data_IF_408596581227
#
_entry.id   IF_408596581227
#
_cell.length_a   1.000
_cell.length_b   1.000
_cell.length_c   1.000
_cell.angle_alpha   90.00
_cell.angle_beta   90.00
_cell.angle_gamma   90.00
#
_symmetry.space_group_name_H-M   'P 1'
#
loop_
_entity.id
_entity.type
_entity.pdbx_description
1 polymer ?
#
# COMPACT_ATOMS: atom_id res chain seq x y z
N UNK A 1 -7.53 1.96 45.07
CA UNK A 1 -6.20 2.95 44.10
C UNK A 1 -5.46 3.76 45.07
N UNK A 2 -4.29 3.61 45.16
CA UNK A 2 -3.52 3.78 46.00
C UNK A 2 -2.23 4.28 45.31
N UNK A 3 -1.90 5.57 45.28
CA UNK A 3 -0.87 6.90 44.82
C UNK A 3 0.27 6.15 45.75
N UNK A 4 1.21 5.13 45.43
CA UNK A 4 2.65 5.43 45.72
C UNK A 4 3.30 6.50 45.26
N UNK A 5 3.92 7.65 46.33
CA UNK A 5 4.91 8.31 46.36
C UNK A 5 5.63 8.73 47.49
N UNK A 6 6.56 7.81 47.54
CA UNK A 6 7.62 7.99 48.27
C UNK A 6 9.42 7.72 47.04
N UNK A 7 10.42 8.69 47.40
CA UNK A 7 11.14 9.57 48.87
C UNK A 7 12.42 9.70 48.36
N UNK A 8 12.48 10.59 47.83
CA UNK A 8 14.41 11.22 47.97
C UNK A 8 14.74 11.98 49.02
N UNK A 9 14.68 11.53 49.88
CA UNK A 9 16.21 11.98 51.39
C UNK A 9 16.58 13.06 50.79
N UNK A 10 16.23 14.62 51.81
CA UNK A 10 17.32 15.42 52.23
C UNK A 10 18.58 15.34 52.66
N UNK A 11 19.54 15.81 51.96
CA UNK A 11 20.71 16.17 52.61
C UNK A 11 21.35 17.53 52.66
N UNK A 12 20.74 18.45 53.82
CA UNK A 12 21.51 19.41 54.42
C UNK A 12 23.00 18.79 54.62
N UNK A 13 24.20 19.57 53.97
CA UNK A 13 25.25 19.72 55.02
C UNK A 13 25.85 21.16 54.33
N UNK A 14 25.51 22.48 55.71
CA UNK A 14 26.33 23.14 55.66
C UNK A 14 27.49 23.22 56.43
N UNK A 15 28.96 23.57 55.52
CA UNK A 15 29.88 24.02 56.18
C UNK A 15 30.34 25.47 55.65
N UNK A 16 30.29 26.80 56.47
CA UNK A 16 30.69 27.89 55.79
C UNK A 16 32.34 27.92 55.97
N UNK A 17 32.96 27.99 55.55
CA UNK A 17 34.18 28.73 55.81
C UNK A 17 35.30 29.79 54.68
N UNK A 18 35.37 31.25 54.92
CA UNK A 18 36.22 32.19 54.65
C UNK A 18 36.11 32.49 53.31
N UNK A 19 35.43 33.97 52.83
CA UNK A 19 35.42 34.68 51.87
C UNK A 19 37.46 34.82 51.77
N UNK A 20 38.34 34.43 50.56
CA UNK A 20 38.86 35.08 50.34
C UNK A 20 38.46 35.63 48.71
N UNK A 21 39.09 36.76 47.82
CA UNK A 21 38.30 37.71 46.61
C UNK A 21 39.21 36.84 46.00
N UNK A 22 38.76 36.30 44.98
CA UNK A 22 38.79 36.11 43.25
C UNK A 22 37.83 36.67 43.06
N UNK A 23 38.01 37.68 42.32
CA UNK A 23 36.88 38.39 41.21
C UNK A 23 37.22 37.86 40.11
N UNK A 24 36.55 36.92 39.77
CA UNK A 24 36.45 35.87 38.81
C UNK A 24 35.62 36.31 37.90
N UNK A 25 36.04 37.15 36.89
CA UNK A 25 35.10 38.01 35.72
C UNK A 25 34.42 36.66 35.33
N UNK A 26 33.12 36.59 35.42
CA UNK A 26 32.07 36.09 35.01
C UNK A 26 32.52 36.21 33.51
N UNK A 27 32.98 35.33 32.82
CA UNK A 27 32.92 34.94 31.02
C UNK A 27 32.09 35.12 30.85
N UNK A 28 31.25 36.25 30.30
CA UNK A 28 30.24 35.81 29.53
C UNK A 28 30.72 35.18 28.24
N UNK A 29 30.60 33.67 28.19
CA UNK A 29 31.21 33.03 26.94
C UNK A 29 30.47 33.50 25.72
N UNK A 30 30.45 33.68 24.97
CA UNK A 30 29.73 34.50 23.89
C UNK A 30 29.82 33.49 22.88
N UNK A 31 28.40 32.95 22.59
CA UNK A 31 28.23 31.88 22.18
C UNK A 31 28.44 31.97 20.86
N UNK A 32 29.10 30.99 20.20
CA UNK A 32 29.16 31.75 18.35
C UNK A 32 28.10 31.36 17.76
N UNK A 33 27.83 32.48 17.23
CA UNK A 33 26.68 32.84 16.48
C UNK A 33 26.33 32.23 14.61
N UNK A 34 27.55 31.53 14.38
CA UNK A 34 27.98 31.15 13.29
C UNK A 34 27.38 29.55 13.66
N UNK A 35 26.78 28.53 12.58
CA UNK A 35 26.66 27.22 12.42
C UNK A 35 27.59 26.82 11.87
N UNK A 36 28.02 25.35 12.70
CA UNK A 36 29.56 24.22 12.66
C UNK A 36 28.71 22.79 11.94
N UNK A 37 29.27 22.25 11.18
CA UNK A 37 28.87 20.85 11.39
C UNK A 37 29.86 19.95 11.14
N UNK A 38 29.78 18.73 11.63
CA UNK A 38 30.97 17.74 11.30
C UNK A 38 31.26 17.79 10.16
N UNK A 39 32.23 16.32 9.94
CA UNK A 39 32.05 15.65 8.21
C UNK A 39 30.28 14.92 8.23
N UNK A 40 30.01 14.76 6.71
CA UNK A 40 29.78 14.22 6.08
C UNK A 40 29.73 13.21 6.10
N UNK A 41 28.76 11.82 6.88
CA UNK A 41 28.33 10.64 6.96
C UNK A 41 27.82 10.33 5.57
N UNK A 42 28.20 9.42 4.82
CA UNK A 42 27.33 8.10 3.89
C UNK A 42 26.89 6.83 5.35
N UNK A 43 25.57 7.10 4.76
CA UNK A 43 25.28 5.60 5.22
C UNK A 43 24.18 4.54 4.83
N UNK A 44 23.74 3.88 4.98
CA UNK A 44 22.51 2.46 4.51
C UNK A 44 21.64 3.60 4.32
N UNK A 45 21.05 3.29 3.25
CA UNK A 45 19.75 3.86 2.56
C UNK A 45 18.71 3.51 3.77
N UNK A 46 18.34 4.35 3.63
CA UNK A 46 16.84 4.38 4.88
C UNK A 46 16.04 4.84 4.35
N UNK A 47 14.57 4.24 4.49
CA UNK A 47 13.53 4.93 4.11
C UNK A 47 12.91 5.74 5.64
N UNK A 48 12.32 6.29 5.42
CA UNK A 48 11.98 7.48 6.13
C UNK A 48 10.31 8.06 5.69
N UNK A 49 9.22 8.86 6.77
CA UNK A 49 8.58 9.50 6.77
C UNK A 49 8.86 10.63 7.19
N UNK A 50 8.04 11.78 7.22
CA UNK A 50 8.13 12.90 7.62
C UNK A 50 6.78 12.80 8.79
N UNK A 51 6.92 13.78 10.10
CA UNK A 51 5.84 13.63 10.93
C UNK A 51 5.10 15.17 11.23
N UNK A 52 6.06 16.11 10.61
CA UNK A 52 6.06 17.59 10.93
C UNK A 52 5.31 18.78 10.02
N UNK A 53 4.46 19.08 11.01
CA UNK A 53 4.10 20.55 10.13
C UNK A 53 4.44 21.85 10.07
N UNK A 54 5.76 21.92 10.49
CA UNK A 54 6.70 22.56 10.35
C UNK A 54 8.15 22.72 9.98
N UNK A 55 8.16 21.88 10.40
CA UNK A 55 9.24 21.14 9.98
C UNK A 55 9.99 21.58 8.15
N UNK A 56 11.43 21.57 7.84
CA UNK A 56 11.70 21.41 6.84
C UNK A 56 13.04 21.26 6.52
N UNK A 57 13.16 20.98 5.00
CA UNK A 57 14.20 20.55 4.13
C UNK A 57 15.46 21.60 4.02
N UNK A 58 16.62 21.50 3.81
CA UNK A 58 17.88 22.70 3.73
C UNK A 58 18.82 22.27 2.82
N UNK A 59 18.91 23.60 2.09
CA UNK A 59 20.68 23.17 1.81
C UNK A 59 21.58 23.94 2.67
N UNK A 60 22.95 23.00 2.77
CA UNK A 60 23.51 23.88 3.78
C UNK A 60 24.66 24.89 2.60
N UNK A 61 24.79 26.12 2.98
CA UNK A 61 25.36 27.41 2.10
C UNK A 61 26.84 27.77 2.74
N UNK A 62 27.78 27.45 2.48
CA UNK A 62 29.50 28.03 3.02
C UNK A 62 29.96 26.61 3.30
N UNK A 63 31.00 26.68 4.26
CA UNK A 63 31.85 26.15 4.64
C UNK A 63 31.24 25.08 5.37
N UNK A 64 32.39 23.92 5.53
CA UNK A 64 31.82 22.93 7.56
C UNK A 64 31.77 23.84 8.22
N UNK A 65 32.79 24.95 8.79
CA UNK A 65 33.21 26.09 9.82
C UNK A 65 31.89 27.16 9.70
N UNK A 66 31.53 27.18 8.76
CA UNK A 66 30.77 28.65 8.76
C UNK A 66 29.65 28.27 7.34
N UNK A 67 28.31 28.19 7.78
CA UNK A 67 27.14 27.95 7.21
C UNK A 67 26.24 28.80 7.37
N UNK A 68 25.18 28.70 6.42
CA UNK A 68 23.69 29.00 6.90
C UNK A 68 23.13 28.19 6.03
N UNK A 69 22.08 27.91 6.67
CA UNK A 69 20.62 26.95 6.22
C UNK A 69 19.76 27.88 4.95
N UNK A 70 19.89 27.48 4.26
CA UNK A 70 18.80 27.62 3.08
C UNK A 70 17.94 26.93 2.72
N UNK A 71 16.88 26.99 2.78
CA UNK A 71 15.46 26.37 2.84
C UNK A 71 15.02 26.20 1.59
N UNK A 72 14.95 24.46 1.51
CA UNK A 72 14.49 23.96 0.83
C UNK A 72 13.15 23.67 0.40
N UNK A 73 12.69 22.93 1.27
CA UNK A 73 11.03 22.28 1.22
C UNK A 73 10.14 22.61 2.27
N UNK A 74 9.08 22.92 2.69
CA UNK A 74 8.37 22.64 3.91
C UNK A 74 7.49 21.18 3.82
N UNK A 75 8.14 20.27 5.24
CA UNK A 75 7.98 18.83 5.28
C UNK A 75 6.19 18.73 4.92
N UNK A 76 5.47 19.55 5.64
CA UNK A 76 3.97 19.70 5.49
C UNK A 76 3.28 18.99 3.93
N UNK A 77 4.32 19.58 3.17
CA UNK A 77 3.81 19.15 1.86
C UNK A 77 4.05 17.88 1.45
N UNK A 78 4.66 16.97 2.42
CA UNK A 78 5.34 15.29 1.96
C UNK A 78 5.28 14.77 2.55
N UNK A 79 3.36 15.09 3.82
CA UNK A 79 3.14 14.20 4.47
C UNK A 79 2.60 12.56 4.27
N UNK A 80 2.38 12.24 2.77
CA UNK A 80 1.69 11.56 2.14
C UNK A 80 3.02 10.95 1.06
N UNK A 81 4.46 10.80 1.75
CA UNK A 81 5.69 10.39 0.45
C UNK A 81 6.53 9.72 2.01
N UNK A 82 6.99 8.62 0.94
CA UNK A 82 8.54 8.37 1.56
C UNK A 82 9.92 8.86 1.00
N UNK A 83 10.55 9.42 2.31
CA UNK A 83 12.01 9.85 1.97
C UNK A 83 13.08 8.85 2.44
N UNK A 84 13.92 8.95 1.57
CA UNK A 84 15.33 7.54 1.92
C UNK A 84 16.31 8.96 2.15
N UNK A 85 17.15 8.18 3.52
CA UNK A 85 18.16 8.84 4.07
C UNK A 85 19.10 8.53 3.85
N UNK A 86 20.34 9.20 3.09
CA UNK A 86 21.54 8.27 2.39
C UNK A 86 22.98 9.19 3.42
N UNK A 87 22.65 10.10 4.13
CA UNK A 87 24.19 10.66 4.80
C UNK A 87 23.55 11.48 6.14
N UNK A 88 24.23 11.43 6.78
CA UNK A 88 23.98 12.34 8.08
C UNK A 88 25.37 13.26 8.45
N UNK A 89 24.95 14.41 8.91
CA UNK A 89 25.73 15.08 9.88
C UNK A 89 25.45 15.54 11.03
N UNK A 90 26.40 16.30 12.05
CA UNK A 90 25.92 16.91 13.39
C UNK A 90 26.02 18.31 12.99
N UNK A 91 25.26 19.02 13.47
CA UNK A 91 25.23 20.83 13.29
C UNK A 91 25.25 21.02 14.59
N UNK A 92 25.83 22.00 14.75
CA UNK A 92 26.32 22.92 16.43
C UNK A 92 26.23 24.70 16.25
N UNK A 93 25.07 25.08 16.81
CA UNK A 93 25.12 26.31 16.77
C UNK A 93 25.37 26.66 18.58
N UNK A 94 26.19 27.58 19.08
CA UNK A 94 26.79 27.26 20.45
C UNK A 94 26.77 26.26 21.31
N UNK A 95 25.70 25.90 21.87
CA UNK A 95 25.84 24.97 23.09
C UNK A 95 24.76 24.12 22.37
N UNK A 96 24.55 23.99 21.48
CA UNK A 96 22.75 23.21 20.88
C UNK A 96 23.62 22.69 19.54
N UNK A 97 23.46 21.05 19.54
CA UNK A 97 24.02 20.04 18.96
C UNK A 97 22.49 19.36 18.10
N UNK A 98 22.49 18.91 17.06
CA UNK A 98 21.44 18.38 16.12
C UNK A 98 22.05 17.38 14.89
N UNK A 99 21.20 16.30 15.20
CA UNK A 99 21.44 15.06 13.87
C UNK A 99 21.05 15.90 12.44
N UNK A 100 21.45 15.69 11.42
CA UNK A 100 20.75 16.22 10.21
C UNK A 100 20.88 15.20 9.19
N UNK A 101 20.14 14.84 8.40
CA UNK A 101 19.84 13.45 7.70
C UNK A 101 19.79 14.30 6.14
N UNK A 102 20.62 13.75 5.50
CA UNK A 102 20.25 14.04 3.91
C UNK A 102 19.41 12.86 3.12
N UNK A 103 18.11 13.43 3.22
CA UNK A 103 17.22 12.81 2.28
C UNK A 103 16.67 12.99 0.84
N UNK A 104 16.34 11.98 0.19
CA UNK A 104 15.39 12.39 -1.14
C UNK A 104 14.13 11.80 -1.24
N UNK A 105 13.29 12.17 -1.65
CA UNK A 105 11.67 11.91 -1.57
C UNK A 105 12.00 10.88 -2.76
N UNK A 106 11.11 9.61 -2.66
CA UNK A 106 10.70 9.08 -3.64
C UNK A 106 9.81 9.49 -4.56
N UNK A 107 8.68 10.31 -4.62
CA UNK A 107 7.46 10.27 -5.00
C UNK A 107 8.40 11.27 -6.36
N UNK A 108 8.90 12.28 -6.02
CA UNK A 108 9.04 13.51 -6.78
C UNK A 108 10.88 13.84 -6.84
N UNK A 109 11.24 13.22 -5.98
CA UNK A 109 13.04 13.51 -6.01
C UNK A 109 13.35 14.52 -4.88
N UNK A 110 12.20 15.44 -4.89
CA UNK A 110 12.84 16.40 -3.64
C UNK A 110 14.14 15.97 -2.71
N UNK A 111 14.51 17.32 -2.48
CA UNK A 111 15.67 16.81 -1.16
C UNK A 111 16.58 17.86 -0.71
N UNK A 112 17.05 17.34 0.32
CA UNK A 112 17.55 18.25 1.51
C UNK A 112 18.29 17.52 2.83
N UNK A 113 18.37 18.66 3.53
CA UNK A 113 18.94 18.29 4.98
C UNK A 113 17.75 18.54 5.92
N UNK A 114 17.45 17.47 6.76
CA UNK A 114 16.35 17.60 7.56
C UNK A 114 17.02 17.07 8.46
N UNK A 115 16.61 17.52 10.23
CA UNK A 115 16.79 17.81 11.54
C UNK A 115 16.24 15.98 11.58
N UNK A 116 16.84 15.16 12.03
CA UNK A 116 16.78 14.06 12.76
C UNK A 116 15.35 13.94 13.49
N UNK A 117 14.80 14.77 14.54
CA UNK A 117 13.14 15.07 15.29
C UNK A 117 11.92 14.76 14.29
N UNK A 118 11.98 15.12 13.01
CA UNK A 118 11.41 15.09 12.08
C UNK A 118 10.62 14.12 11.56
N UNK A 119 11.34 13.41 11.26
CA UNK A 119 11.60 12.03 10.62
C UNK A 119 11.97 10.71 11.36
N UNK A 120 10.83 9.71 10.77
CA UNK A 120 10.66 8.55 11.83
C UNK A 120 10.93 7.31 10.59
N UNK A 121 11.33 6.52 10.94
CA UNK A 121 11.81 5.48 10.04
C UNK A 121 10.42 4.48 9.10
N UNK A 122 10.70 4.26 7.93
CA UNK A 122 9.41 2.80 7.74
C UNK A 122 9.33 3.97 6.21
N UNK A 123 8.73 3.37 5.80
CA UNK A 123 7.94 3.45 4.35
C UNK A 123 6.48 4.22 4.71
N UNK A 124 6.15 5.41 3.60
CA UNK A 124 4.69 5.96 3.33
C UNK A 124 4.25 5.84 2.10
N UNK A 125 3.10 5.68 2.24
CA UNK A 125 2.62 6.36 0.63
C UNK A 125 3.26 5.29 -0.87
N UNK A 126 3.54 4.08 -0.23
CA UNK A 126 4.30 3.63 -1.10
C UNK A 126 3.89 1.86 -1.02
N UNK A 127 4.03 1.20 -2.10
CA UNK A 127 3.37 -0.31 -2.40
C UNK A 127 4.50 -1.26 -3.29
N UNK A 128 4.51 -2.30 -2.87
CA UNK A 128 4.81 -3.07 -3.62
C UNK A 128 4.69 -3.38 -4.78
N UNK A 129 5.65 -4.41 -5.35
CA UNK A 129 4.71 -4.83 -6.76
C UNK A 129 3.60 -5.98 -6.68
N UNK A 130 2.67 -5.72 -7.47
CA UNK A 130 1.83 -7.50 -6.91
C UNK A 130 2.40 -8.32 -7.47
N UNK A 131 1.93 -9.43 -6.82
CA UNK A 131 1.99 -10.95 -6.82
C UNK A 131 0.81 -11.42 -6.83
N UNK A 132 0.99 -12.21 -8.15
CA UNK A 132 -0.39 -12.73 -9.19
C UNK A 132 -0.39 -14.06 -8.16
N UNK A 133 -1.88 -14.61 -7.51
CA UNK A 133 -1.89 -15.76 -7.08
C UNK A 133 -2.76 -16.41 -7.25
N UNK A 134 -3.03 -18.07 -7.30
CA UNK A 134 -3.81 -18.92 -7.75
C UNK A 134 -5.03 -18.59 -7.28
N UNK A 135 -6.00 -18.17 -8.34
CA UNK A 135 -7.64 -17.56 -8.03
C UNK A 135 -8.02 -18.60 -6.86
N UNK A 136 -8.41 -17.82 -6.11
CA UNK A 136 -9.45 -18.16 -4.82
C UNK A 136 -10.21 -17.33 -4.49
N UNK A 137 -11.87 -18.01 -4.07
CA UNK A 137 -12.43 -17.65 -3.90
C UNK A 137 -13.27 -16.97 -2.35
N UNK A 138 -13.70 -15.89 -1.96
CA UNK A 138 -13.52 -15.02 -1.22
C UNK A 138 -14.78 -14.61 -0.88
N UNK A 139 -15.18 -14.21 0.32
CA UNK A 139 -16.35 -13.96 0.84
C UNK A 139 -16.30 -12.67 1.80
N UNK A 140 -17.21 -11.45 2.01
CA UNK A 140 -17.30 -10.46 3.02
C UNK A 140 -16.82 -10.84 4.47
N UNK A 141 -16.02 -10.79 4.84
CA UNK A 141 -16.14 -11.32 6.38
C UNK A 141 -16.08 -10.04 7.30
N UNK A 142 -16.23 -8.78 6.80
CA UNK A 142 -16.38 -7.82 7.38
C UNK A 142 -16.38 -6.48 6.34
N UNK A 143 -17.23 -5.52 7.08
CA UNK A 143 -17.81 -4.13 6.29
C UNK A 143 -15.82 -3.50 5.29
N UNK A 144 -15.92 -3.11 4.25
CA UNK A 144 -14.66 -2.37 3.48
C UNK A 144 -15.18 -2.28 2.46
N UNK A 145 -13.64 -2.05 1.79
CA UNK A 145 -14.11 -0.87 0.70
C UNK A 145 -13.08 -1.76 -0.16
N UNK A 146 -13.69 -1.72 -1.95
CA UNK A 146 -12.61 -2.16 -3.05
C UNK A 146 -11.95 -0.64 -3.79
N UNK A 147 -10.91 -0.67 -3.66
CA UNK A 147 -10.34 0.74 -4.56
C UNK A 147 -9.59 0.30 -5.48
N UNK A 148 -10.03 1.40 -6.36
CA UNK A 148 -8.61 1.45 -7.46
C UNK A 148 -7.57 2.30 -7.09
N UNK A 149 -6.09 1.87 -7.04
CA UNK A 149 -5.05 2.22 -7.15
C UNK A 149 -4.62 3.28 -8.25
N UNK A 150 -4.01 4.28 -7.89
CA UNK A 150 -3.29 5.60 -8.66
C UNK A 150 -1.87 5.64 -8.27
N UNK A 151 -1.63 5.93 -9.09
CA UNK A 151 0.26 6.12 -9.13
C UNK A 151 1.10 4.68 -9.59
N UNK A 152 1.68 4.86 -8.48
CA UNK A 152 3.35 3.71 -8.83
C UNK A 152 4.12 3.30 -7.50
N UNK A 153 4.58 2.68 -7.34
CA UNK A 153 5.70 1.34 -6.40
C UNK A 153 5.69 2.81 -5.48
N UNK A 154 6.76 3.85 -5.80
CA UNK A 154 7.06 4.96 -5.00
C UNK A 154 6.46 6.00 -4.21
N UNK A 155 4.73 5.97 -5.12
CA UNK A 155 3.85 7.05 -3.92
C UNK A 155 2.99 6.52 -5.05
N UNK A 156 1.20 5.90 -4.35
CA UNK A 156 -0.17 5.77 -4.17
C UNK A 156 -1.07 6.69 -4.01
N UNK A 157 -2.02 6.46 -4.41
CA UNK A 157 -3.32 6.42 -3.75
C UNK A 157 -4.53 6.22 -4.09
N UNK A 158 -5.28 5.88 -2.68
CA UNK A 158 -6.71 5.17 -3.19
C UNK A 158 -7.40 6.60 -3.85
N UNK A 159 -8.10 5.91 -5.01
CA UNK A 159 -9.38 6.23 -5.75
C UNK A 159 -10.82 6.22 -5.10
N UNK A 160 -11.49 6.81 -5.34
CA UNK A 160 -13.21 5.85 -5.14
C UNK A 160 -13.33 4.79 -4.96
N UNK A 161 -13.92 4.94 -3.80
CA UNK A 161 -13.45 3.01 -2.83
C UNK A 161 -15.09 2.55 -3.25
N UNK A 162 -15.88 1.06 -4.19
CA UNK A 162 -16.90 0.69 -3.85
C UNK A 162 -16.75 0.13 -2.15
N UNK A 163 -18.03 -0.08 -1.74
CA UNK A 163 -18.63 -1.29 -0.86
C UNK A 163 -18.29 -2.42 -1.03
N UNK A 164 -17.86 -3.07 0.15
CA UNK A 164 -17.94 -4.85 -0.08
C UNK A 164 -19.58 -5.19 -0.18
N UNK A 165 -20.11 -6.20 -0.91
CA UNK A 165 -21.63 -6.37 -1.00
C UNK A 165 -21.31 -7.98 -0.24
N UNK A 166 -22.65 -7.99 0.58
CA UNK A 166 -22.32 -9.23 1.74
C UNK A 166 -22.84 -10.45 1.01
N UNK A 167 -23.44 -10.39 -0.65
CA UNK A 167 -24.08 -11.31 -1.19
C UNK A 167 -22.88 -11.67 -2.22
N UNK A 168 -21.70 -10.73 -2.57
CA UNK A 168 -21.42 -11.13 -3.73
C UNK A 168 -19.80 -12.33 -3.35
N UNK A 169 -19.61 -13.31 -4.74
CA UNK A 169 -18.16 -13.82 -4.32
C UNK A 169 -16.68 -13.17 -5.12
N UNK A 170 -16.04 -13.30 -4.15
CA UNK A 170 -14.67 -12.16 -4.62
C UNK A 170 -13.95 -12.99 -5.30
N UNK A 171 -13.45 -13.07 -6.69
CA UNK A 171 -12.03 -14.15 -6.93
C UNK A 171 -10.77 -13.14 -6.67
N UNK A 172 -9.99 -13.85 -5.42
CA UNK A 172 -8.58 -12.79 -5.55
C UNK A 172 -7.91 -13.30 -6.57
N UNK A 173 -7.30 -12.64 -7.50
CA UNK A 173 -5.98 -13.08 -8.43
C UNK A 173 -4.93 -12.23 -8.44
N UNK A 174 -4.82 -11.52 -7.59
CA UNK A 174 -3.55 -10.99 -7.27
C UNK A 174 -3.27 -10.47 -5.62
N UNK A 175 -2.02 -10.28 -4.66
CA UNK A 175 -1.80 -9.45 -3.92
C UNK A 175 -0.54 -8.44 -3.77
N UNK A 176 -0.88 -7.50 -3.00
CA UNK A 176 0.32 -7.10 -2.65
C UNK A 176 0.39 -6.10 -1.35
N UNK A 177 1.63 -5.48 -0.95
CA UNK A 177 1.98 -4.64 0.49
C UNK A 177 1.47 -3.36 -0.01
N UNK A 178 1.13 -2.91 0.60
CA UNK A 178 0.91 -1.42 0.81
C UNK A 178 1.24 -1.28 2.37
N UNK A 179 2.41 0.46 2.20
CA UNK A 179 2.81 1.07 3.21
C UNK A 179 2.21 2.19 3.88
N UNK A 180 1.83 2.60 4.95
CA UNK A 180 1.64 4.15 5.38
C UNK A 180 2.22 4.06 6.67
N UNK A 181 2.93 5.05 7.15
CA UNK A 181 3.71 5.26 7.98
C UNK A 181 4.35 4.45 8.62
N UNK A 182 5.32 3.79 8.25
CA UNK A 182 5.94 2.36 8.63
C UNK A 182 5.21 1.25 9.09
N UNK A 183 4.03 0.99 8.75
CA UNK A 183 3.25 -0.12 8.25
C UNK A 183 2.91 -0.96 7.02
N UNK A 184 3.02 -2.19 7.47
CA UNK A 184 2.80 -2.79 6.06
C UNK A 184 1.28 -3.04 6.31
N UNK A 185 1.03 -3.29 4.85
CA UNK A 185 -0.81 -3.98 5.09
C UNK A 185 -1.09 -4.87 4.02
N UNK A 186 -1.34 -5.78 3.66
CA UNK A 186 -1.83 -6.79 2.43
C UNK A 186 -2.86 -6.52 1.94
N UNK A 187 -2.98 -6.10 0.50
CA UNK A 187 -3.96 -6.16 -0.22
C UNK A 187 -4.30 -7.04 -1.45
N UNK A 188 -5.48 -7.56 -1.65
CA UNK A 188 -6.08 -8.52 -2.44
C UNK A 188 -6.67 -7.78 -3.64
N UNK A 189 -6.58 -8.19 -5.05
CA UNK A 189 -6.99 -7.74 -6.26
C UNK A 189 -7.83 -8.54 -5.87
N UNK A 190 -9.53 -8.19 -6.31
CA UNK A 190 -10.64 -8.89 -6.38
C UNK A 190 -11.70 -8.76 -7.55
N UNK A 191 -11.75 -9.48 -8.04
CA UNK A 191 -12.89 -9.41 -8.95
C UNK A 191 -14.13 -10.48 -8.74
N UNK A 192 -15.36 -9.24 -8.32
CA UNK A 192 -16.77 -9.54 -7.55
C UNK A 192 -17.62 -10.04 -8.79
N UNK A 193 -18.38 -11.17 -8.50
CA UNK A 193 -19.88 -11.71 -8.96
C UNK A 193 -20.50 -9.93 -9.57
N UNK A 194 -20.72 -9.13 -8.58
CA UNK A 194 -21.41 -7.79 -8.67
C UNK A 194 -20.42 -6.97 -9.78
N UNK A 195 -19.11 -7.29 -10.49
CA UNK A 195 -18.50 -6.50 -11.74
C UNK A 195 -17.54 -5.58 -10.47
N UNK A 196 -18.08 -5.70 -9.17
CA UNK A 196 -16.74 -4.53 -8.47
C UNK A 196 -15.05 -5.38 -8.84
N UNK A 197 -14.31 -4.32 -9.13
CA UNK A 197 -12.40 -4.85 -9.81
C UNK A 197 -11.92 -3.86 -9.09
N UNK A 198 -10.63 -4.27 -8.18
CA UNK A 198 -9.95 -3.45 -7.22
C UNK A 198 -8.87 -4.05 -6.17
N UNK A 199 -8.63 -3.05 -5.72
CA UNK A 199 -7.76 -3.69 -4.41
C UNK A 199 -8.76 -3.78 -2.87
N UNK A 200 -8.58 -4.93 -2.32
CA UNK A 200 -9.13 -4.47 -0.73
C UNK A 200 -8.49 -5.36 -0.24
N UNK A 201 -8.31 -4.61 1.09
CA UNK A 201 -7.13 -4.78 2.74
C UNK A 201 -8.07 -6.30 2.87
N UNK A 202 -6.85 -7.48 2.72
CA UNK A 202 -7.46 -8.73 2.73
C UNK A 202 -8.21 -9.27 4.39
N UNK A 203 -7.94 -8.54 5.67
CA UNK A 203 -8.77 -8.73 6.53
C UNK A 203 -10.37 -8.56 6.51
N UNK A 204 -10.41 -7.79 4.99
CA UNK A 204 -12.19 -7.58 5.07
C UNK A 204 -12.90 -8.92 4.60
N UNK A 205 -11.99 -9.98 3.88
CA UNK A 205 -12.32 -11.03 3.36
C UNK A 205 -11.93 -12.20 3.56
N UNK A 206 -12.83 -13.49 3.76
CA UNK A 206 -12.16 -15.22 4.45
C UNK A 206 -12.56 -15.62 2.96
N UNK A 207 -11.93 -16.72 3.18
CA UNK A 207 -12.04 -17.72 2.02
C UNK A 207 -13.69 -18.46 2.12
N UNK A 208 -13.93 -18.71 0.71
CA UNK A 208 -15.27 -19.13 0.58
C UNK A 208 -16.24 -18.52 -0.80
N UNK A 209 -16.84 -19.31 -0.69
CA UNK A 209 -18.11 -19.08 -2.12
C UNK A 209 -19.73 -18.60 -1.12
N UNK A 210 -20.31 -17.48 -1.96
CA UNK A 210 -21.54 -17.56 -1.52
C UNK A 210 -22.06 -18.68 -2.45
N UNK A 211 -22.85 -19.19 -1.98
CA UNK A 211 -23.94 -20.06 -2.53
C UNK A 211 -25.18 -19.27 -2.97
N UNK A 212 -24.98 -19.05 -4.07
CA UNK A 212 -26.10 -18.30 -4.63
C UNK A 212 -27.84 -19.72 -4.56
N UNK A 213 -28.58 -18.84 -4.13
CA UNK A 213 -30.17 -19.34 -3.87
C UNK A 213 -30.36 -20.57 -5.47
N UNK A 214 -29.91 -20.29 -5.98
CA UNK A 214 -29.79 -21.34 -7.34
C UNK A 214 -29.24 -22.53 -7.71
N UNK A 215 -28.38 -22.65 -6.55
CA UNK A 215 -27.71 -24.00 -6.68
C UNK A 215 -28.31 -25.47 -6.06
N UNK A 216 -29.46 -25.86 -6.86
CA UNK A 216 -30.59 -27.04 -6.67
C UNK A 216 -30.61 -26.86 -8.32
N UNK A 217 -29.70 -28.19 -8.90
CA UNK A 217 -30.17 -28.45 -10.17
C UNK A 217 -29.22 -28.36 -11.53
N UNK A 218 -27.98 -28.62 -11.58
CA UNK A 218 -27.49 -29.07 -12.69
C UNK A 218 -26.42 -30.62 -12.72
N UNK A 219 -27.86 -31.41 -12.97
CA UNK A 219 -27.05 -32.53 -12.94
C UNK A 219 -26.79 -32.63 -14.35
N UNK A 220 -25.14 -32.96 -14.38
CA UNK A 220 -24.58 -33.30 -15.79
C UNK A 220 -24.81 -34.66 -16.78
N UNK A 221 -25.36 -34.86 -17.38
CA UNK A 221 -25.91 -35.83 -18.17
C UNK A 221 -24.78 -36.04 -19.06
N UNK A 222 -24.15 -37.10 -18.40
CA UNK A 222 -22.93 -38.36 -19.30
C UNK A 222 -22.53 -37.77 -21.00
N UNK A 223 -21.18 -37.74 -20.49
CA UNK A 223 -20.17 -37.83 -21.76
C UNK A 223 -18.39 -37.52 -21.88
N UNK A 224 -18.05 -38.82 -21.19
CA UNK A 224 -17.04 -38.93 -21.02
C UNK A 224 -15.54 -38.27 -22.14
N UNK A 225 -14.82 -37.45 -21.32
CA UNK A 225 -13.86 -37.36 -20.72
C UNK A 225 -12.89 -36.15 -20.37
N UNK A 226 -11.91 -36.31 -18.74
CA UNK A 226 -10.93 -35.50 -18.95
C UNK A 226 -11.29 -33.77 -18.08
N UNK A 227 -12.16 -33.58 -17.30
CA UNK A 227 -12.45 -32.83 -15.90
C UNK A 227 -13.98 -32.28 -15.48
N UNK A 228 -14.31 -32.52 -14.27
CA UNK A 228 -15.45 -32.21 -13.79
C UNK A 228 -15.84 -30.25 -13.84
N UNK A 229 -17.13 -29.60 -14.71
CA UNK A 229 -17.14 -28.38 -14.54
C UNK A 229 -17.00 -28.16 -12.87
N UNK A 230 -16.78 -27.01 -12.29
CA UNK A 230 -16.76 -26.61 -10.62
C UNK A 230 -17.96 -26.33 -10.18
N UNK A 231 -18.11 -26.35 -9.21
CA UNK A 231 -19.48 -26.51 -8.12
C UNK A 231 -20.29 -25.29 -9.21
N UNK A 232 -19.98 -24.81 -9.57
CA UNK A 232 -20.71 -23.58 -10.55
C UNK A 232 -20.83 -23.65 -12.11
N UNK A 233 -20.99 -25.21 -12.24
CA UNK A 233 -21.23 -25.43 -13.85
C UNK A 233 -20.07 -24.84 -14.95
N UNK A 234 -19.01 -23.93 -14.24
CA UNK A 234 -17.96 -23.47 -15.24
C UNK A 234 -16.63 -24.38 -15.18
N UNK A 235 -16.11 -24.02 -16.51
CA UNK A 235 -14.66 -24.14 -17.08
C UNK A 235 -13.86 -22.86 -16.51
N UNK A 236 -13.05 -23.13 -15.26
CA UNK A 236 -11.69 -21.58 -15.15
C UNK A 236 -10.86 -21.85 -15.82
N UNK A 237 -10.15 -21.38 -17.00
CA UNK A 237 -8.89 -20.90 -17.16
C UNK A 237 -8.06 -19.84 -16.70
N UNK A 238 -6.43 -20.29 -17.07
CA UNK A 238 -6.17 -18.81 -16.33
C UNK A 238 -5.14 -18.17 -17.79
N UNK A 239 -5.39 -18.56 -19.14
CA UNK A 239 -5.02 -17.73 -19.90
C UNK A 239 -6.39 -18.29 -21.17
N UNK A 240 -5.89 -17.83 -22.47
CA UNK A 240 -7.06 -17.97 -23.53
C UNK A 240 -6.47 -19.54 -24.19
N UNK A 241 -5.34 -19.48 -24.06
CA UNK A 241 -4.61 -20.92 -24.78
C UNK A 241 -5.32 -22.12 -23.74
N UNK A 242 -5.74 -21.94 -22.96
CA UNK A 242 -6.48 -23.23 -22.37
C UNK A 242 -7.73 -23.54 -22.54
N UNK A 243 -8.45 -22.53 -23.44
CA UNK A 243 -9.81 -22.68 -23.93
C UNK A 243 -9.50 -23.67 -25.00
N UNK A 244 -10.47 -24.85 -24.84
CA UNK A 244 -10.67 -25.96 -25.93
C UNK A 244 -9.62 -27.17 -25.17
N UNK A 245 -8.71 -26.92 -24.88
CA UNK A 245 -7.92 -27.52 -24.44
C UNK A 245 -8.46 -28.87 -23.32
N UNK A 246 -9.19 -28.38 -22.38
CA UNK A 246 -10.12 -28.72 -21.35
C UNK A 246 -11.26 -29.16 -21.48
N UNK A 247 -11.68 -29.85 -22.67
CA UNK A 247 -12.50 -30.61 -23.46
C UNK A 247 -14.01 -29.47 -23.71
N UNK A 248 -14.86 -30.02 -24.18
CA UNK A 248 -16.46 -29.33 -24.30
C UNK A 248 -17.13 -28.32 -22.80
N UNK A 249 -16.88 -27.51 -22.67
CA UNK A 249 -17.60 -26.30 -21.60
C UNK A 249 -17.88 -25.14 -21.48
N UNK A 250 -18.64 -24.40 -20.95
CA UNK A 250 -18.61 -23.23 -20.75
C UNK A 250 -17.17 -22.52 -19.75
N UNK A 251 -16.19 -21.96 -20.71
CA UNK A 251 -15.26 -20.97 -20.46
C UNK A 251 -15.34 -19.84 -19.47
N UNK A 252 -14.78 -19.86 -18.39
CA UNK A 252 -14.49 -18.23 -17.97
C UNK A 252 -13.27 -17.93 -17.48
N UNK A 253 -12.98 -16.80 -18.34
CA UNK A 253 -11.22 -16.32 -17.75
C UNK A 253 -11.47 -15.43 -16.83
N UNK A 254 -10.06 -15.40 -15.91
CA UNK A 254 -10.24 -14.57 -14.80
C UNK A 254 -9.26 -13.78 -15.18
N UNK A 255 -9.73 -12.13 -15.40
CA UNK A 255 -8.91 -10.96 -15.22
C UNK A 255 -7.14 -10.92 -14.23
N UNK A 256 -6.08 -11.13 -15.32
CA UNK A 256 -5.15 -10.56 -14.33
C UNK A 256 -4.90 -8.94 -14.46
N UNK A 257 -4.24 -8.86 -13.07
CA UNK A 257 -3.83 -7.38 -12.56
C UNK A 257 -2.80 -6.81 -13.36
N UNK A 258 -2.32 -7.42 -13.58
CA UNK A 258 -1.31 -7.03 -14.86
C UNK A 258 -1.81 -6.96 -16.61
N UNK A 259 -2.78 -7.32 -16.94
CA UNK A 259 -3.04 -7.51 -18.07
C UNK A 259 -3.49 -6.27 -18.74
N UNK A 260 -3.01 -5.81 -19.98
CA UNK A 260 -3.64 -4.71 -20.76
C UNK A 260 -3.97 -5.40 -22.20
N UNK A 261 -5.69 -5.57 -21.17
CA UNK A 261 -6.71 -6.12 -22.61
C UNK A 261 -7.36 -4.98 -23.65
N UNK A 262 -7.24 -5.50 -24.67
CA UNK A 262 -7.83 -4.99 -26.10
C UNK A 262 -9.22 -4.78 -25.90
N UNK A 263 -10.15 -3.52 -26.51
CA UNK A 263 -11.64 -3.66 -26.03
C UNK A 263 -12.11 -4.94 -26.65
N UNK A 264 -11.90 -5.92 -27.35
CA UNK A 264 -12.73 -7.05 -27.75
C UNK A 264 -13.04 -7.66 -26.98
N UNK A 265 -12.02 -8.27 -26.00
CA UNK A 265 -12.37 -8.97 -24.65
C UNK A 265 -13.09 -8.80 -23.56
N UNK A 266 -13.03 -7.76 -23.32
CA UNK A 266 -13.98 -6.85 -22.67
C UNK A 266 -15.64 -6.82 -22.81
N UNK A 267 -15.38 -6.65 -24.28
CA UNK A 267 -17.13 -7.06 -24.74
C UNK A 267 -17.27 -8.63 -24.63
N UNK A 268 -16.89 -9.31 -24.67
CA UNK A 268 -16.85 -10.76 -25.02
C UNK A 268 -17.28 -11.47 -23.16
N UNK A 269 -16.88 -10.46 -22.28
CA UNK A 269 -17.15 -11.25 -21.18
C UNK A 269 -18.34 -10.57 -20.42
N UNK A 270 -18.46 -9.49 -20.80
CA UNK A 270 -19.69 -8.67 -20.25
C UNK A 270 -20.73 -8.99 -21.23
N UNK A 271 -20.60 -9.63 -22.52
CA UNK A 271 -21.82 -10.25 -23.76
C UNK A 271 -22.28 -11.42 -22.44
N UNK A 272 -21.46 -12.51 -21.95
CA UNK A 272 -21.92 -13.68 -21.35
C UNK A 272 -22.16 -13.15 -20.27
N UNK A 273 -21.78 -12.08 -19.29
CA UNK A 273 -22.20 -12.13 -17.86
C UNK A 273 -23.94 -11.53 -18.40
N UNK A 274 -24.24 -10.86 -19.21
CA UNK A 274 -25.58 -10.39 -19.59
C UNK A 274 -26.72 -11.34 -19.90
N UNK A 275 -26.13 -12.42 -20.52
CA UNK A 275 -26.92 -13.81 -21.03
C UNK A 275 -26.97 -14.05 -19.66
N UNK A 276 -26.48 -14.75 -18.63
CA UNK A 276 -26.25 -14.84 -17.62
C UNK A 276 -26.96 -14.30 -16.57
N UNK A 277 -27.21 -13.06 -16.72
CA UNK A 277 -28.22 -12.10 -16.02
C UNK A 277 -29.72 -12.86 -16.52
N UNK A 278 -30.15 -12.57 -17.26
CA UNK A 278 -31.53 -12.99 -18.23
C UNK A 278 -32.12 -14.01 -17.58
N UNK A 279 -31.49 -14.63 -16.96
CA UNK A 279 -32.38 -16.08 -15.87
C UNK A 279 -32.81 -17.27 -17.50
N UNK A 280 -32.51 -16.74 -18.62
CA UNK A 280 -32.51 -17.74 -19.87
C UNK A 280 -31.81 -18.95 -19.92
N UNK A 281 -31.06 -19.18 -19.02
CA UNK A 281 -29.99 -20.24 -19.15
C UNK A 281 -30.33 -21.31 -18.57
N UNK A 282 -31.26 -21.35 -17.77
CA UNK A 282 -31.65 -22.27 -16.54
C UNK A 282 -32.23 -23.56 -17.39
N UNK A 283 -31.60 -24.34 -17.10
CA UNK A 283 -32.08 -25.66 -18.30
C UNK A 283 -31.15 -25.87 -19.24
N UNK A 284 -30.75 -25.12 -20.01
CA UNK A 284 -29.79 -25.32 -21.22
C UNK A 284 -28.34 -26.01 -21.16
N UNK A 285 -28.31 -27.01 -22.37
CA UNK A 285 -27.25 -27.61 -22.03
C UNK A 285 -26.17 -26.50 -23.10
N UNK A 286 -24.52 -26.97 -22.58
CA UNK A 286 -23.94 -25.86 -23.71
C UNK A 286 -23.93 -25.83 -25.01
N UNK A 287 -24.77 -27.06 -25.56
CA UNK A 287 -24.67 -26.60 -27.15
C UNK A 287 -25.76 -26.26 -27.26
N UNK A 288 -27.07 -26.10 -26.66
CA UNK A 288 -28.03 -25.71 -27.03
C UNK A 288 -27.44 -23.98 -26.46
N UNK A 289 -26.70 -23.51 -25.66
CA UNK A 289 -26.21 -22.18 -25.60
C UNK A 289 -25.64 -21.85 -26.42
N UNK A 290 -24.83 -22.61 -27.53
CA UNK A 290 -24.13 -22.10 -28.68
C UNK A 290 -24.65 -22.37 -29.53
N UNK A 291 -26.11 -23.20 -29.96
CA UNK A 291 -26.72 -22.73 -31.09
C UNK A 291 -28.09 -22.03 -30.67
N UNK A 292 -28.20 -21.27 -29.46
CA UNK A 292 -29.28 -20.31 -29.51
C UNK A 292 -28.26 -18.81 -29.37
N UNK A 293 -27.21 -18.96 -28.93
CA UNK A 293 -26.68 -17.45 -29.27
C UNK A 293 -24.96 -18.05 -30.37
N UNK A 294 -25.40 -18.73 -30.79
CA UNK A 294 -23.65 -19.18 -31.86
C UNK A 294 -23.80 -18.02 -33.10
N UNK A 295 -25.01 -17.65 -33.21
CA UNK A 295 -25.13 -16.51 -34.63
C UNK A 295 -24.96 -15.33 -33.80
N UNK A 296 -24.35 -14.59 -32.85
CA UNK A 296 -24.53 -13.73 -31.94
C UNK A 296 -22.91 -13.87 -31.30
N UNK A 297 -22.36 -14.25 -30.89
CA UNK A 297 -21.32 -14.30 -30.19
C UNK A 297 -20.58 -15.27 -30.75
N UNK A 298 -19.79 -14.83 -32.10
CA UNK A 298 -18.72 -15.23 -32.68
C UNK A 298 -17.80 -14.78 -31.88
N UNK A 299 -16.80 -15.30 -31.60
CA UNK A 299 -15.51 -15.23 -30.74
C UNK A 299 -14.90 -14.67 -31.44
N UNK A 300 -14.44 -14.82 -32.92
CA UNK A 300 -13.56 -14.46 -33.68
C UNK A 300 -14.29 -13.65 -35.42
N UNK A 301 -13.73 -12.62 -35.69
CA UNK A 301 -13.73 -12.06 -36.70
C UNK A 301 -12.23 -11.56 -36.55
#
# INVERSE_FOLDING_TARGET
MKKNLNSITKMMLVAASVAFGLTGIATTANASTVYHRTSIKSVKSTAMYSTSNTGKTYNFKGSASHFTFKTSHDLKNYHNSTWVKTKQTTVKHGRHSSTYYYVKDAKNGASGWVNKVYMKTGRDYQMANPQNVTSKDYIMNSNGKVYQLKGNNNWFQFKSGKSLNSSATYAVTAQRNIYKKGKTSVYFYVVGTDGTKGWTWHGYLTAGEHKSAAQNNITSSTGNSGQAANSDGFIHVDNASEVGSKGAGIYTYTENANDQWTKEGNEWSDKVRAILKKGDVENKTAKQIEEHYGSNINAWG
#
